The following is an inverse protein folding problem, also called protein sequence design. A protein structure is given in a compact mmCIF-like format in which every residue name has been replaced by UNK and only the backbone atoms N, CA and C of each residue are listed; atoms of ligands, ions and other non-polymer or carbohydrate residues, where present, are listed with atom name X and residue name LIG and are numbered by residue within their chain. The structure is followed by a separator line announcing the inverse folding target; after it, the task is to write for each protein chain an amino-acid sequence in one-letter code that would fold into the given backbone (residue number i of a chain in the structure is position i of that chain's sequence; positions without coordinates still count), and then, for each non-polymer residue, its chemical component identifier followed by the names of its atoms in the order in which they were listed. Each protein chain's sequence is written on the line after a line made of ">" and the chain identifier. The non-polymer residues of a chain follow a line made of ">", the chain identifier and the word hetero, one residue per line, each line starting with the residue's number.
data_IF_385849284273
#
_entry.id   IF_385849284273
#
_cell.length_a   1.000
_cell.length_b   1.000
_cell.length_c   1.000
_cell.angle_alpha   90.00
_cell.angle_beta   90.00
_cell.angle_gamma   90.00
#
_symmetry.space_group_name_H-M   'P 1'
#
loop_
_entity.id
_entity.type
_entity.pdbx_description
1 polymer ?
#
# COMPACT_ATOMS: atom_id res chain seq x y z
N UNK A 1 31.86 85.79 96.24
CA UNK A 1 32.64 85.14 95.23
C UNK A 1 31.94 83.76 94.64
N UNK A 2 30.83 83.98 95.10
CA UNK A 2 29.62 82.15 94.29
C UNK A 2 29.68 82.59 93.17
N UNK A 3 29.33 83.78 92.18
CA UNK A 3 28.83 83.66 90.94
C UNK A 3 29.64 83.90 90.03
N UNK A 4 31.05 84.11 89.94
CA UNK A 4 32.65 83.92 89.48
C UNK A 4 32.61 82.08 89.37
N UNK A 5 32.10 81.34 90.31
CA UNK A 5 32.23 79.84 90.37
C UNK A 5 31.09 79.25 89.51
N UNK A 6 30.19 79.68 89.83
CA UNK A 6 28.85 78.97 88.97
C UNK A 6 28.82 79.00 87.57
N UNK A 7 29.56 80.43 86.98
CA UNK A 7 29.59 80.50 85.62
C UNK A 7 30.65 80.05 85.50
N UNK A 8 31.59 79.54 85.65
CA UNK A 8 32.98 79.47 85.75
C UNK A 8 33.10 77.47 85.42
N UNK A 9 32.49 77.08 86.62
CA UNK A 9 31.85 75.79 86.45
C UNK A 9 30.56 75.27 85.39
N UNK A 10 29.73 76.30 84.48
CA UNK A 10 29.17 76.35 83.61
C UNK A 10 29.63 76.05 82.42
N UNK A 11 30.67 77.33 82.16
CA UNK A 11 31.17 77.34 81.01
C UNK A 11 32.06 75.97 80.79
N UNK A 12 32.59 75.16 82.27
CA UNK A 12 33.59 73.83 82.09
C UNK A 12 32.72 72.73 81.66
N UNK A 13 31.31 72.67 82.18
CA UNK A 13 30.16 71.94 81.83
C UNK A 13 29.78 71.85 80.57
N UNK A 14 30.03 72.93 79.42
CA UNK A 14 29.07 73.20 78.16
C UNK A 14 30.82 72.62 77.47
N UNK A 15 31.70 73.13 77.40
CA UNK A 15 32.94 72.81 76.85
C UNK A 15 33.12 71.40 76.58
N UNK A 16 32.65 70.49 77.66
CA UNK A 16 32.82 69.26 77.78
C UNK A 16 31.63 68.40 77.63
N UNK A 17 30.49 68.55 76.97
CA UNK A 17 29.65 68.34 76.39
C UNK A 17 29.67 68.37 74.50
N UNK A 18 30.47 69.11 74.22
CA UNK A 18 30.65 69.59 72.33
C UNK A 18 32.18 68.08 72.12
N UNK A 19 33.02 67.59 72.73
CA UNK A 19 33.93 66.72 72.87
C UNK A 19 33.27 65.47 72.29
N UNK A 20 32.00 64.80 72.90
CA UNK A 20 31.45 63.69 72.71
C UNK A 20 30.63 63.02 71.08
N UNK A 21 30.97 63.96 70.46
CA UNK A 21 30.28 63.94 68.60
C UNK A 21 31.57 63.81 68.07
N UNK A 22 32.46 62.89 68.08
CA UNK A 22 33.58 62.59 67.43
C UNK A 22 33.94 60.92 67.27
N UNK A 23 32.73 60.53 66.92
CA UNK A 23 32.58 59.01 65.93
C UNK A 23 33.89 59.11 65.03
N UNK A 24 34.76 58.16 64.98
CA UNK A 24 35.79 58.04 63.99
C UNK A 24 35.58 58.10 62.47
N UNK A 25 35.71 59.12 61.64
CA UNK A 25 35.83 58.44 60.58
C UNK A 25 36.53 57.29 60.07
N UNK A 26 36.36 56.43 59.60
CA UNK A 26 36.72 54.92 58.69
C UNK A 26 36.50 55.15 57.59
N UNK A 27 37.40 55.20 56.65
CA UNK A 27 37.85 55.45 55.44
C UNK A 27 38.78 53.93 55.69
N UNK A 28 37.91 53.00 55.39
CA UNK A 28 38.37 51.47 54.38
C UNK A 28 37.76 50.93 53.51
N UNK A 29 37.99 50.78 52.35
CA UNK A 29 37.97 50.32 51.44
C UNK A 29 36.24 49.86 51.04
N UNK A 30 36.10 50.12 49.72
CA UNK A 30 35.06 49.42 48.78
C UNK A 30 35.98 48.16 48.17
N UNK A 31 35.10 47.33 48.40
CA UNK A 31 35.21 46.08 47.87
C UNK A 31 33.73 45.53 47.77
N UNK A 32 33.13 46.44 46.83
CA UNK A 32 31.84 44.96 46.09
C UNK A 32 32.64 43.70 46.30
N UNK A 33 31.88 42.49 46.62
CA UNK A 33 32.32 41.64 46.22
C UNK A 33 32.70 40.90 44.49
N UNK A 34 33.77 41.28 44.72
CA UNK A 34 34.53 40.94 43.05
C UNK A 34 33.10 40.48 42.20
N UNK A 35 32.60 41.00 41.09
CA UNK A 35 31.42 40.65 40.51
C UNK A 35 32.16 39.05 39.40
N UNK A 36 33.08 39.03 39.60
CA UNK A 36 33.58 37.78 38.97
C UNK A 36 33.58 36.92 40.15
N UNK A 37 33.90 36.75 41.56
CA UNK A 37 33.93 35.77 42.48
C UNK A 37 32.80 35.29 42.57
N UNK A 38 31.82 36.78 42.41
CA UNK A 38 30.58 36.18 42.86
C UNK A 38 29.51 35.42 42.09
N UNK A 39 30.03 35.67 40.62
CA UNK A 39 30.10 34.92 39.27
C UNK A 39 30.52 33.25 39.63
N UNK A 40 31.72 33.00 39.73
CA UNK A 40 32.34 32.00 40.07
C UNK A 40 31.27 31.49 41.18
N UNK A 41 31.06 31.74 42.19
CA UNK A 41 30.09 31.08 43.11
C UNK A 41 28.85 30.75 43.14
N UNK A 42 28.28 31.80 41.79
CA UNK A 42 26.81 31.05 41.64
C UNK A 42 27.13 30.06 40.31
N UNK A 43 28.32 30.51 39.36
CA UNK A 43 28.76 28.96 38.64
C UNK A 43 28.62 27.98 38.88
N UNK A 44 29.54 28.15 40.02
CA UNK A 44 29.72 26.51 41.33
C UNK A 44 28.15 25.69 41.97
N UNK A 45 27.75 26.86 42.35
CA UNK A 45 26.17 26.27 43.27
C UNK A 45 25.41 25.87 42.30
N UNK A 46 25.56 26.45 40.59
CA UNK A 46 24.51 25.65 39.75
C UNK A 46 25.00 24.31 39.57
N UNK A 47 26.53 24.28 39.60
CA UNK A 47 27.08 23.03 39.50
C UNK A 47 27.35 21.66 40.42
N UNK A 48 27.13 22.24 41.68
CA UNK A 48 26.79 21.54 42.89
C UNK A 48 25.59 20.28 43.00
N UNK A 49 25.40 19.17 43.26
CA UNK A 49 24.51 18.51 43.00
C UNK A 49 23.62 19.02 43.63
N UNK A 50 23.73 19.83 44.82
CA UNK A 50 22.15 20.64 45.14
C UNK A 50 22.07 21.35 44.37
N UNK A 51 22.68 22.04 43.25
CA UNK A 51 22.27 23.18 42.08
C UNK A 51 21.28 22.12 41.28
N UNK A 52 21.86 21.00 41.02
CA UNK A 52 21.53 20.37 39.93
C UNK A 52 20.04 19.17 40.03
N UNK A 53 20.02 19.03 41.23
CA UNK A 53 18.66 18.27 42.05
C UNK A 53 17.83 19.64 42.21
N UNK A 54 17.79 20.81 42.72
CA UNK A 54 17.03 21.74 42.44
C UNK A 54 16.25 22.27 41.16
N UNK A 55 17.16 22.19 40.48
CA UNK A 55 16.43 22.09 39.22
C UNK A 55 15.97 21.16 38.40
N UNK A 56 16.30 19.67 38.84
CA UNK A 56 15.53 18.52 38.35
C UNK A 56 14.41 18.90 39.63
N UNK A 57 14.55 19.30 40.62
CA UNK A 57 12.86 19.34 41.09
C UNK A 57 11.98 20.58 40.78
N UNK A 58 12.36 21.59 39.88
CA UNK A 58 11.73 22.44 39.48
C UNK A 58 11.48 22.00 38.26
N UNK A 59 12.06 21.54 36.96
CA UNK A 59 11.50 20.68 36.11
C UNK A 59 10.63 19.62 36.33
N UNK A 60 10.18 18.80 37.75
CA UNK A 60 9.44 18.43 38.13
C UNK A 60 7.88 18.65 38.08
N UNK A 61 8.36 19.73 38.03
CA UNK A 61 6.82 21.01 37.86
C UNK A 61 6.21 20.75 36.67
N UNK A 62 5.01 20.52 36.39
CA UNK A 62 4.39 20.25 34.82
C UNK A 62 4.54 21.47 34.59
N UNK A 63 4.45 22.76 34.65
CA UNK A 63 4.24 24.33 34.38
C UNK A 63 5.57 24.69 33.93
N UNK A 64 6.65 24.71 34.87
CA UNK A 64 8.10 24.75 34.60
C UNK A 64 8.15 23.80 33.17
N UNK A 65 7.85 22.67 33.52
CA UNK A 65 8.30 21.52 32.03
C UNK A 65 7.70 21.83 30.88
N UNK A 66 6.36 22.68 30.61
CA UNK A 66 5.94 22.59 29.31
C UNK A 66 6.37 24.31 28.80
N UNK A 67 7.00 24.94 29.77
CA UNK A 67 7.86 26.48 29.38
C UNK A 67 9.05 25.71 28.99
N UNK A 68 10.00 24.80 29.36
CA UNK A 68 11.11 24.76 29.26
C UNK A 68 11.05 23.83 27.17
N UNK A 69 9.68 23.17 27.13
CA UNK A 69 9.69 22.05 26.11
C UNK A 69 8.85 22.69 25.14
N UNK A 70 8.71 24.20 25.27
CA UNK A 70 8.37 25.09 24.69
C UNK A 70 9.54 25.73 23.01
N UNK A 71 10.61 25.62 22.84
CA UNK A 71 11.28 25.89 21.77
C UNK A 71 10.64 25.05 20.31
N UNK A 72 9.72 25.31 20.33
CA UNK A 72 9.13 24.91 19.25
C UNK A 72 10.09 24.45 17.51
N UNK A 73 10.84 25.34 17.59
CA UNK A 73 11.86 24.86 16.10
C UNK A 73 12.90 24.03 16.62
N UNK A 74 12.95 23.94 17.51
CA UNK A 74 14.11 23.19 17.98
C UNK A 74 13.63 21.73 18.12
N UNK A 75 11.96 21.38 18.96
CA UNK A 75 11.54 20.36 19.07
C UNK A 75 10.98 19.61 17.32
N UNK A 76 10.89 20.51 16.37
CA UNK A 76 10.38 20.48 15.25
C UNK A 76 11.34 19.92 14.58
N UNK A 77 12.39 20.87 14.44
CA UNK A 77 13.92 20.35 13.77
C UNK A 77 14.25 18.65 14.54
N UNK A 78 14.56 18.56 15.38
CA UNK A 78 14.73 17.46 16.23
C UNK A 78 13.49 16.14 16.00
N UNK A 79 12.44 16.21 15.97
CA UNK A 79 11.59 15.26 15.55
C UNK A 79 11.57 15.25 13.75
N UNK A 80 12.00 16.27 13.15
CA UNK A 80 12.09 16.00 11.33
C UNK A 80 13.19 14.95 11.18
N UNK A 81 14.27 15.25 12.15
CA UNK A 81 15.63 14.70 11.87
C UNK A 81 15.70 13.50 12.53
N UNK A 82 15.09 13.19 13.82
CA UNK A 82 14.97 12.04 14.06
C UNK A 82 14.15 10.70 13.29
N UNK A 83 13.41 11.55 12.74
CA UNK A 83 12.24 10.90 12.21
C UNK A 83 12.42 10.25 10.31
N UNK A 84 13.59 11.07 9.75
CA UNK A 84 14.37 11.39 8.40
C UNK A 84 15.08 10.30 8.36
N UNK A 85 16.09 10.49 9.59
CA UNK A 85 17.56 9.80 9.35
C UNK A 85 16.88 8.05 9.58
N UNK A 86 18.51 7.53 8.95
CA UNK A 86 18.38 5.97 8.97
C UNK A 86 17.81 5.45 10.41
N UNK A 87 17.92 5.91 11.57
CA UNK A 87 17.74 5.44 13.06
C UNK A 87 16.11 5.92 13.16
N UNK A 88 15.44 6.70 12.48
CA UNK A 88 14.01 7.03 12.44
C UNK A 88 13.36 5.80 11.19
N UNK A 89 13.76 5.14 10.10
CA UNK A 89 13.19 4.50 9.87
C UNK A 89 13.73 3.05 10.38
N UNK A 90 14.47 2.54 10.95
CA UNK A 90 14.78 1.58 11.59
C UNK A 90 13.50 1.51 12.94
N UNK A 91 13.38 2.83 13.55
CA UNK A 91 12.14 2.46 14.59
C UNK A 91 10.61 2.77 13.72
N UNK A 92 10.73 2.94 12.77
CA UNK A 92 9.33 2.60 11.67
C UNK A 92 9.44 1.02 11.50
N UNK A 93 10.33 0.35 10.97
CA UNK A 93 9.89 -1.04 11.16
C UNK A 93 10.10 -1.81 12.08
N UNK A 94 10.37 -1.50 13.30
CA UNK A 94 9.88 -2.39 14.05
C UNK A 94 8.71 -1.75 15.25
N UNK A 95 8.09 -0.60 14.97
CA UNK A 95 6.65 0.28 14.79
C UNK A 95 6.10 -0.66 14.11
N UNK A 96 6.07 -0.96 13.06
CA UNK A 96 5.67 -1.84 11.74
C UNK A 96 5.20 -3.60 12.28
N UNK A 97 6.44 -3.65 13.02
CA UNK A 97 6.23 -5.45 13.73
C UNK A 97 5.14 -5.37 15.24
N UNK A 98 4.96 -4.30 15.23
CA UNK A 98 3.57 -4.08 16.76
C UNK A 98 2.31 -4.55 16.03
N UNK A 99 1.66 -5.09 16.96
CA UNK A 99 -0.38 -5.62 15.87
C UNK A 99 -0.85 -4.37 16.45
N UNK A 100 -0.70 -4.16 17.59
CA UNK A 100 -1.50 -2.64 18.14
C UNK A 100 -1.62 -1.57 17.14
N UNK A 101 -0.34 -1.47 16.85
CA UNK A 101 -0.01 -0.03 16.06
C UNK A 101 0.12 -0.39 15.12
N UNK A 102 -0.04 -1.47 14.02
CA UNK A 102 -0.46 -1.76 13.02
C UNK A 102 -2.02 -1.57 12.39
N UNK A 103 -2.74 -1.65 13.59
CA UNK A 103 -4.14 -2.34 13.56
C UNK A 103 -4.51 -0.69 13.00
N UNK A 104 -4.24 0.14 14.06
CA UNK A 104 -4.35 1.75 14.79
C UNK A 104 -3.85 2.49 13.28
N UNK A 105 -2.96 2.23 12.82
CA UNK A 105 -2.27 2.88 11.31
C UNK A 105 -2.70 2.59 10.12
N UNK A 106 -3.29 1.12 10.21
CA UNK A 106 -4.06 0.74 8.92
C UNK A 106 -5.85 1.33 8.89
N UNK A 107 -6.27 1.15 10.25
CA UNK A 107 -7.65 1.70 10.30
C UNK A 107 -7.51 3.16 10.24
N UNK A 108 -6.34 4.49 10.60
CA UNK A 108 -6.14 4.95 10.40
C UNK A 108 -6.08 5.49 8.87
N UNK A 109 -5.71 4.68 8.26
CA UNK A 109 -5.61 5.03 6.63
C UNK A 109 -6.38 4.48 5.68
N UNK A 110 -7.05 3.43 6.08
CA UNK A 110 -8.45 2.92 5.47
C UNK A 110 -9.17 3.65 5.23
N UNK A 111 -9.51 4.57 5.06
CA UNK A 111 -11.00 5.21 4.05
C UNK A 111 -9.94 5.98 2.58
N UNK A 112 -8.49 6.71 3.19
CA UNK A 112 -7.82 7.44 1.82
C UNK A 112 -7.45 6.32 1.37
N UNK A 113 -6.98 5.36 1.72
CA UNK A 113 -6.09 3.60 1.24
C UNK A 113 -7.45 3.34 0.48
N UNK A 114 -8.36 3.05 0.75
CA UNK A 114 -9.96 2.97 0.04
C UNK A 114 -10.22 4.01 -1.56
N UNK A 115 -10.05 4.98 -1.17
CA UNK A 115 -10.03 6.05 -2.09
C UNK A 115 -8.68 6.13 -3.42
N UNK A 116 -7.82 5.48 -2.90
CA UNK A 116 -6.51 5.34 -3.66
C UNK A 116 -6.83 4.03 -4.40
N UNK A 117 -7.25 2.67 -3.69
CA UNK A 117 -7.60 1.65 -4.63
C UNK A 117 -8.64 1.85 -5.26
N UNK A 118 -9.76 2.87 -5.46
CA UNK A 118 -10.61 2.97 -6.41
C UNK A 118 -10.63 4.30 -7.21
N UNK A 119 -9.64 4.93 -7.04
CA UNK A 119 -8.91 5.59 -8.02
C UNK A 119 -7.70 4.98 -9.09
N UNK A 120 -7.09 4.12 -8.61
CA UNK A 120 -6.35 3.03 -9.36
C UNK A 120 -6.99 2.29 -9.73
N UNK A 121 -8.55 1.64 -9.78
CA UNK A 121 -8.79 0.67 -9.96
C UNK A 121 -9.55 1.73 -12.10
N UNK A 122 -9.35 2.81 -12.02
CA UNK A 122 -10.00 3.75 -13.19
C UNK A 122 -8.73 3.95 -13.81
N UNK A 123 -7.99 4.14 -13.33
CA UNK A 123 -6.54 4.45 -13.94
C UNK A 123 -6.00 3.03 -15.17
N UNK A 124 -5.87 4.06 -16.28
CA UNK A 124 -5.26 2.97 -17.57
C UNK A 124 -3.72 1.61 -16.95
N UNK A 125 -2.98 2.56 -16.17
CA UNK A 125 -1.76 1.53 -15.85
C UNK A 125 -1.85 0.38 -14.87
N UNK A 126 -2.86 1.23 -13.67
CA UNK A 126 -3.47 0.24 -12.83
C UNK A 126 -4.37 -1.36 -13.85
N UNK A 127 -4.98 -0.75 -14.45
CA UNK A 127 -6.28 -1.25 -15.05
C UNK A 127 -5.55 -3.02 -15.83
N UNK A 128 -3.77 -2.18 -16.59
CA UNK A 128 -3.28 -2.61 -17.50
C UNK A 128 -2.45 -3.88 -16.31
N UNK A 129 -2.02 -3.90 -15.48
CA UNK A 129 -1.28 -4.65 -14.36
C UNK A 129 -2.68 -5.62 -13.42
N UNK A 130 -4.05 -5.07 -13.42
CA UNK A 130 -5.16 -5.92 -12.87
C UNK A 130 -5.17 -7.17 -14.15
N UNK A 131 -5.25 -6.31 -15.49
CA UNK A 131 -5.34 -7.50 -16.74
C UNK A 131 -4.39 -8.89 -16.50
N UNK A 132 -3.24 -8.05 -15.90
CA UNK A 132 -2.18 -9.21 -16.50
C UNK A 132 -1.89 -10.21 -15.21
N UNK A 133 -2.17 -10.01 -14.10
CA UNK A 133 -2.77 -10.20 -13.33
C UNK A 133 -4.38 -11.90 -13.33
N UNK A 134 -5.11 -11.08 -14.13
CA UNK A 134 -6.56 -11.50 -14.54
C UNK A 134 -5.67 -12.81 -15.47
N UNK A 135 -4.84 -12.80 -16.48
CA UNK A 135 -4.21 -13.69 -16.92
C UNK A 135 -3.00 -15.13 -16.92
N UNK A 136 -3.05 -14.83 -14.59
CA UNK A 136 -2.21 -16.03 -14.43
C UNK A 136 -2.71 -17.50 -14.75
N UNK A 137 -2.56 -18.12 -14.26
CA UNK A 137 -2.93 -19.88 -15.06
C UNK A 137 -4.09 -20.46 -13.81
N UNK A 138 -3.58 -19.83 -12.98
CA UNK A 138 -4.63 -20.68 -11.64
C UNK A 138 -5.83 -19.70 -11.81
N UNK A 139 -6.05 -18.56 -12.55
CA UNK A 139 -7.09 -17.64 -12.77
C UNK A 139 -7.77 -18.17 -14.50
N UNK A 140 -6.51 -18.59 -15.40
CA UNK A 140 -7.84 -19.18 -16.46
C UNK A 140 -8.03 -20.76 -16.25
N UNK A 141 -7.27 -21.51 -15.49
CA UNK A 141 -7.81 -22.50 -14.63
C UNK A 141 -10.08 -22.27 -14.19
N UNK A 142 -9.47 -21.33 -13.17
CA UNK A 142 -11.13 -21.07 -12.67
C UNK A 142 -11.80 -20.62 -13.47
N UNK A 143 -11.32 -19.74 -14.76
CA UNK A 143 -12.04 -19.66 -15.77
C UNK A 143 -12.49 -20.72 -17.07
N UNK A 144 -12.11 -21.57 -16.73
CA UNK A 144 -12.11 -22.81 -17.23
C UNK A 144 -13.25 -23.88 -16.79
N UNK A 145 -13.20 -23.94 -15.40
CA UNK A 145 -14.15 -24.25 -14.54
C UNK A 145 -15.34 -23.66 -14.53
N UNK A 146 -15.28 -22.52 -14.62
CA UNK A 146 -16.42 -21.53 -15.03
C UNK A 146 -17.64 -22.18 -16.00
N UNK A 147 -15.94 -22.07 -16.79
CA UNK A 147 -17.11 -22.34 -18.59
C UNK A 147 -17.88 -23.95 -18.78
N UNK A 148 -17.35 -24.61 -17.89
CA UNK A 148 -17.87 -26.15 -17.62
C UNK A 148 -18.94 -26.54 -16.64
N UNK A 149 -19.25 -25.06 -16.39
CA UNK A 149 -20.39 -25.27 -15.26
C UNK A 149 -21.59 -25.78 -15.91
N UNK A 150 -22.63 -25.84 -15.29
CA UNK A 150 -24.22 -25.95 -16.04
C UNK A 150 -24.77 -25.24 -16.25
N UNK A 151 -24.57 -24.08 -15.70
CA UNK A 151 -25.19 -22.47 -15.92
C UNK A 151 -24.48 -22.13 -16.79
N UNK A 152 -23.24 -22.17 -16.94
CA UNK A 152 -22.71 -21.42 -18.44
C UNK A 152 -23.20 -22.19 -19.35
N UNK A 153 -23.43 -24.05 -19.48
CA UNK A 153 -23.65 -24.59 -20.49
C UNK A 153 -25.01 -24.16 -21.12
N UNK A 154 -26.01 -24.31 -19.98
CA UNK A 154 -27.20 -23.73 -20.39
C UNK A 154 -27.28 -22.81 -21.29
N UNK A 155 -26.21 -21.79 -21.44
CA UNK A 155 -26.40 -20.43 -21.69
C UNK A 155 -25.91 -20.87 -23.36
N UNK A 156 -24.82 -21.85 -22.99
CA UNK A 156 -24.64 -22.25 -24.49
C UNK A 156 -25.60 -23.01 -25.19
N UNK A 157 -25.74 -23.88 -24.95
CA UNK A 157 -26.98 -24.58 -25.11
C UNK A 157 -27.97 -23.66 -25.98
N UNK A 158 -28.48 -22.42 -25.17
CA UNK A 158 -29.68 -21.87 -25.73
C UNK A 158 -28.89 -20.87 -27.10
N UNK A 159 -27.55 -20.02 -26.78
CA UNK A 159 -27.01 -20.10 -27.79
C UNK A 159 -27.02 -20.76 -29.18
N UNK A 160 -26.68 -21.91 -29.10
CA UNK A 160 -26.75 -22.90 -30.22
C UNK A 160 -28.28 -22.89 -30.63
N UNK A 161 -29.08 -23.30 -29.77
CA UNK A 161 -30.44 -23.43 -30.55
C UNK A 161 -30.82 -22.10 -31.28
N UNK A 162 -30.50 -21.15 -30.37
CA UNK A 162 -30.53 -19.50 -31.39
C UNK A 162 -29.81 -19.95 -32.71
N UNK A 163 -28.77 -20.15 -32.71
CA UNK A 163 -28.23 -20.33 -34.08
C UNK A 163 -28.41 -20.75 -34.82
N UNK A 164 -28.75 -22.16 -34.65
CA UNK A 164 -29.31 -23.19 -35.46
C UNK A 164 -30.86 -23.01 -35.87
N UNK A 165 -31.50 -21.60 -35.32
CA UNK A 165 -32.91 -21.13 -35.40
C UNK A 165 -32.38 -19.84 -36.59
N UNK A 166 -31.11 -19.84 -37.15
CA UNK A 166 -30.93 -18.51 -37.53
C UNK A 166 -30.97 -19.24 -39.38
N UNK A 167 -31.69 -18.27 -39.96
CA UNK A 167 -32.17 -18.52 -41.42
C UNK A 167 -30.51 -19.00 -42.28
N UNK A 168 -29.15 -18.40 -41.69
CA UNK A 168 -27.97 -18.36 -42.32
C UNK A 168 -27.45 -19.87 -42.15
N UNK A 169 -27.66 -20.40 -40.96
CA UNK A 169 -27.40 -21.46 -40.46
C UNK A 169 -28.13 -23.06 -40.84
N UNK A 170 -29.46 -22.62 -41.00
CA UNK A 170 -30.55 -23.15 -41.84
C UNK A 170 -30.16 -23.56 -43.32
N UNK A 171 -29.79 -22.25 -44.05
CA UNK A 171 -29.43 -22.15 -45.14
C UNK A 171 -27.86 -23.22 -45.43
N UNK A 172 -27.18 -22.88 -44.70
CA UNK A 172 -26.07 -23.37 -44.82
C UNK A 172 -26.38 -24.86 -44.41
N UNK A 173 -26.80 -25.52 -43.21
CA UNK A 173 -27.67 -26.73 -42.71
C UNK A 173 -28.18 -27.47 -44.19
N UNK A 174 -28.83 -27.06 -45.00
CA UNK A 174 -29.65 -27.50 -46.14
C UNK A 174 -28.87 -27.76 -47.42
N UNK A 175 -27.62 -26.76 -47.15
CA UNK A 175 -26.52 -26.85 -48.94
C UNK A 175 -25.74 -28.41 -48.10
N UNK A 176 -25.40 -28.49 -47.10
CA UNK A 176 -24.71 -29.47 -46.52
C UNK A 176 -25.16 -30.81 -46.72
N UNK A 177 -26.34 -30.94 -46.48
CA UNK A 177 -27.37 -31.93 -46.76
C UNK A 177 -27.59 -32.14 -47.98
N UNK A 178 -27.92 -31.26 -48.81
CA UNK A 178 -28.10 -31.50 -50.37
C UNK A 178 -26.65 -32.08 -50.81
N UNK A 179 -24.99 -31.53 -50.38
CA UNK A 179 -24.22 -31.93 -51.21
C UNK A 179 -23.88 -33.54 -50.26
N UNK A 180 -24.11 -33.86 -49.11
CA UNK A 180 -24.11 -35.62 -49.35
C UNK A 180 -25.05 -36.13 -49.05
N UNK A 181 -26.49 -35.82 -49.56
CA UNK A 181 -27.16 -36.49 -50.71
C UNK A 181 -26.71 -36.68 -52.21
N UNK A 182 -26.58 -35.89 -52.61
CA UNK A 182 -25.62 -35.90 -53.63
C UNK A 182 -24.46 -37.11 -54.06
N UNK A 183 -23.59 -37.02 -53.28
CA UNK A 183 -22.31 -37.55 -52.55
C UNK A 183 -23.04 -39.24 -52.52
N UNK A 184 -23.75 -39.08 -52.12
CA UNK A 184 -24.75 -40.80 -51.52
C UNK A 184 -25.64 -41.08 -53.10
N UNK A 185 -26.05 -40.59 -53.54
CA UNK A 185 -26.75 -40.85 -54.93
C UNK A 185 -25.75 -41.34 -55.81
N UNK A 186 -24.29 -40.37 -56.10
CA UNK A 186 -23.59 -40.55 -56.66
C UNK A 186 -22.74 -41.50 -56.52
N UNK A 187 -22.46 -42.17 -55.35
CA UNK A 187 -21.87 -43.58 -54.74
C UNK A 187 -22.98 -44.31 -55.22
N UNK A 188 -24.50 -44.73 -55.19
CA UNK A 188 -25.00 -45.89 -55.43
C UNK A 188 -24.97 -45.61 -57.08
N UNK A 189 -24.95 -44.70 -57.94
CA UNK A 189 -24.79 -44.78 -59.63
C UNK A 189 -23.49 -45.40 -59.86
N UNK A 190 -22.41 -45.23 -58.94
CA UNK A 190 -20.94 -45.89 -59.16
C UNK A 190 -21.53 -47.36 -58.92
N UNK A 191 -21.79 -47.84 -57.30
CA UNK A 191 -22.10 -48.95 -57.27
C UNK A 191 -22.65 -49.97 -58.19
N UNK A 192 -24.28 -49.37 -58.85
CA UNK A 192 -24.67 -49.97 -59.71
C UNK A 192 -24.38 -50.18 -60.85
N UNK A 193 -23.46 -49.27 -61.31
CA UNK A 193 -22.35 -49.42 -62.88
C UNK A 193 -21.66 -50.47 -62.35
N UNK A 194 -21.10 -50.68 -61.00
CA UNK A 194 -20.04 -51.85 -60.92
C UNK A 194 -20.52 -53.19 -60.86
N UNK A 195 -22.15 -53.13 -60.18
CA UNK A 195 -23.01 -54.30 -60.97
C UNK A 195 -23.56 -55.06 -61.59
N UNK A 196 -23.61 -53.62 -63.02
CA UNK A 196 -24.52 -54.12 -64.56
C UNK A 196 -22.77 -53.77 -64.95
N UNK A 197 -21.69 -54.03 -65.00
CA UNK A 197 -20.45 -54.54 -65.40
C UNK A 197 -20.04 -55.76 -65.12
N UNK A 198 -20.22 -56.34 -63.56
CA UNK A 198 -20.29 -57.95 -63.45
C UNK A 198 -21.47 -58.43 -64.28
N UNK A 199 -22.64 -58.12 -64.55
CA UNK A 199 -24.12 -58.89 -64.95
C UNK A 199 -23.38 -58.82 -66.68
N UNK A 200 -22.89 -58.11 -67.22
CA UNK A 200 -22.43 -57.76 -69.08
C UNK A 200 -21.71 -58.94 -69.18
N UNK A 201 -20.38 -59.50 -68.24
CA UNK A 201 -19.68 -59.98 -68.51
C UNK A 201 -20.09 -61.61 -68.51
N UNK A 202 -20.97 -61.57 -67.60
CA UNK A 202 -21.61 -63.20 -67.04
C UNK A 202 -22.91 -63.29 -68.17
N UNK A 203 -23.41 -62.34 -69.25
CA UNK A 203 -23.89 -62.82 -70.40
C UNK A 203 -23.42 -62.90 -71.29
N UNK A 204 -22.09 -62.39 -71.78
CA UNK A 204 -21.14 -62.53 -72.62
C UNK A 204 -20.37 -64.03 -72.83
N UNK A 205 -20.39 -64.96 -71.55
CA UNK A 205 -20.07 -66.38 -71.23
C UNK A 205 -21.31 -67.06 -71.64
N UNK A 206 -22.35 -66.62 -71.94
CA UNK A 206 -23.71 -67.85 -72.04
C UNK A 206 -23.78 -67.49 -73.66
N UNK A 207 -23.68 -66.48 -74.25
CA UNK A 207 -23.85 -66.34 -75.90
C UNK A 207 -22.48 -66.98 -76.77
N UNK A 208 -21.37 -67.19 -76.45
CA UNK A 208 -20.49 -67.48 -76.72
C UNK A 208 -20.55 -69.50 -76.90
N UNK A 209 -21.34 -69.95 -75.75
CA UNK A 209 -21.73 -71.64 -75.43
C UNK A 209 -23.03 -71.79 -76.35
N UNK A 210 -24.15 -70.83 -76.75
CA UNK A 210 -24.66 -71.55 -77.42
C UNK A 210 -24.63 -71.10 -79.34
N UNK A 211 -23.64 -70.54 -79.71
CA UNK A 211 -23.09 -70.29 -81.05
C UNK A 211 -22.93 -71.47 -81.55
N UNK A 212 -22.44 -72.49 -81.37
CA UNK A 212 -21.83 -73.87 -81.28
C UNK A 212 -22.32 -75.33 -81.73
N UNK A 213 -23.51 -74.77 -81.74
CA UNK A 213 -24.73 -76.11 -81.63
C UNK A 213 -25.40 -76.42 -82.87
N UNK A 214 -25.50 -75.37 -84.29
CA UNK A 214 -25.99 -75.16 -85.13
C UNK A 214 -25.44 -75.35 -86.28
N UNK A 215 -24.75 -76.43 -86.29
CA UNK A 215 -24.29 -76.41 -87.85
C UNK A 215 -23.59 -77.81 -88.36
N UNK A 216 -24.70 -78.43 -88.31
CA UNK A 216 -24.53 -80.12 -88.67
C UNK A 216 -26.00 -80.39 -89.05
N UNK A 217 -25.25 -80.99 -90.94
CA UNK A 217 -26.05 -81.77 -91.43
C UNK A 217 -26.86 -81.13 -92.80
N UNK A 218 -26.26 -81.84 -93.86
CA UNK A 218 -26.75 -82.01 -95.38
C UNK A 218 -25.85 -82.05 -96.87
N UNK A 219 -25.33 -83.12 -97.29
CA UNK A 219 -25.58 -83.66 -98.40
C UNK A 219 -24.53 -83.45 -99.47
N UNK A 220 -24.09 -84.49 -100.57
CA UNK A 220 -23.20 -84.27 -101.56
C UNK A 220 -21.84 -85.29 -101.19
#
# INVERSE_FOLDING_TARGET
>A
MDRVLKKAALSFFITCLLVTSGCAAMEDQSSQPDYEDTKKMMVDMLKTDEGKQAIQEVLQDEKVRSSVVMDQVFVKDTIENTLTTTQGKGFWEEMMKDAEFKKSLAESMQQKNEDVLKGLMKDPEYQQMFVDVMHDPEMEEHYLELMQSKEYRQQVMNIMAEAFESPYFVARLNQILGDVAKEQMEKQDEENKKQEEQQDDSAQEEEDQMGQTSGQGGGG
#
